data_IF_825004861817
#
_entry.id   IF_825004861817
#
_cell.length_a   1.000
_cell.length_b   1.000
_cell.length_c   1.000
_cell.angle_alpha   90.00
_cell.angle_beta   90.00
_cell.angle_gamma   90.00
#
_symmetry.space_group_name_H-M   'P 1'
#
loop_
_entity.id
_entity.type
_entity.pdbx_description
1 polymer ?
#
# COMPACT_ATOMS: atom_id res chain seq x y z
N UNK A 1 -34.95 -0.56 -19.92
CA UNK A 1 -33.24 -0.41 -20.04
C UNK A 1 -32.63 -1.54 -20.76
N UNK A 2 -31.99 -1.09 -21.50
CA UNK A 2 -31.42 -2.11 -22.39
C UNK A 2 -30.02 -2.88 -21.52
N UNK A 3 -30.80 -4.24 -21.75
CA UNK A 3 -30.13 -5.74 -21.11
C UNK A 3 -28.66 -5.50 -21.03
N UNK A 4 -27.67 -5.64 -19.56
CA UNK A 4 -26.41 -5.76 -19.88
C UNK A 4 -25.96 -7.04 -19.90
N UNK A 5 -24.99 -7.44 -21.18
CA UNK A 5 -24.70 -8.44 -21.69
C UNK A 5 -22.77 -8.03 -21.78
N UNK A 6 -21.80 -8.99 -21.23
CA UNK A 6 -20.90 -9.12 -20.96
C UNK A 6 -20.11 -10.70 -21.55
N UNK A 7 -18.94 -10.58 -21.87
CA UNK A 7 -18.19 -11.59 -22.43
C UNK A 7 -17.22 -11.72 -22.48
N UNK A 8 -16.54 -10.58 -21.17
CA UNK A 8 -15.27 -10.40 -21.18
C UNK A 8 -14.37 -11.84 -20.57
N UNK A 9 -15.31 -12.67 -19.73
CA UNK A 9 -14.97 -14.17 -18.73
C UNK A 9 -14.71 -14.93 -19.89
N UNK A 10 -15.23 -15.17 -20.76
CA UNK A 10 -15.60 -16.18 -22.15
C UNK A 10 -14.20 -16.05 -23.00
N UNK A 11 -14.10 -14.52 -22.94
CA UNK A 11 -13.10 -14.19 -23.94
C UNK A 11 -11.68 -14.12 -23.37
N UNK A 12 -11.40 -13.95 -22.34
CA UNK A 12 -10.39 -13.80 -21.88
C UNK A 12 -10.21 -15.68 -21.44
N UNK A 13 -10.74 -15.59 -20.50
CA UNK A 13 -10.87 -17.19 -19.30
C UNK A 13 -11.56 -18.20 -19.98
N UNK A 14 -12.16 -18.30 -20.78
CA UNK A 14 -12.98 -19.52 -21.31
C UNK A 14 -12.38 -20.84 -21.71
N UNK A 15 -11.21 -20.29 -22.11
CA UNK A 15 -10.27 -21.83 -22.15
C UNK A 15 -10.21 -22.17 -21.13
N UNK A 16 -9.34 -21.70 -20.01
CA UNK A 16 -8.64 -21.57 -18.69
C UNK A 16 -9.63 -21.83 -17.69
N UNK A 17 -10.84 -20.97 -17.28
CA UNK A 17 -11.52 -21.43 -16.35
C UNK A 17 -12.87 -21.05 -16.97
N UNK A 18 -13.51 -22.22 -17.62
CA UNK A 18 -15.10 -22.38 -18.15
C UNK A 18 -16.19 -21.66 -17.13
N UNK A 19 -15.79 -22.46 -16.08
CA UNK A 19 -16.91 -22.01 -15.05
C UNK A 19 -16.75 -20.80 -14.13
N UNK A 20 -15.62 -19.97 -14.39
CA UNK A 20 -15.35 -18.65 -14.00
C UNK A 20 -16.16 -17.96 -15.07
N UNK A 21 -15.87 -18.09 -16.09
CA UNK A 21 -16.57 -17.34 -16.81
C UNK A 21 -17.87 -17.51 -17.41
N UNK A 22 -18.54 -18.30 -17.06
CA UNK A 22 -19.48 -18.54 -17.15
C UNK A 22 -20.18 -17.88 -15.94
N UNK A 23 -20.17 -17.81 -14.73
CA UNK A 23 -20.24 -17.44 -13.51
C UNK A 23 -20.15 -15.56 -13.75
N UNK A 24 -18.95 -14.94 -13.87
CA UNK A 24 -19.01 -13.58 -14.69
C UNK A 24 -20.32 -13.29 -15.18
N UNK A 25 -19.69 -14.12 -17.13
CA UNK A 25 -20.77 -13.69 -18.35
C UNK A 25 -22.25 -13.77 -17.40
N UNK A 26 -22.32 -15.00 -17.31
CA UNK A 26 -24.07 -15.34 -17.32
C UNK A 26 -24.85 -14.69 -15.87
N UNK A 27 -24.34 -15.14 -14.96
CA UNK A 27 -25.12 -15.13 -13.54
C UNK A 27 -24.61 -13.71 -13.26
N UNK A 28 -23.50 -13.49 -13.27
CA UNK A 28 -23.02 -11.67 -12.39
C UNK A 28 -23.65 -11.15 -13.35
N UNK A 29 -23.12 -10.75 -14.80
CA UNK A 29 -23.57 -9.56 -15.53
C UNK A 29 -24.93 -10.01 -16.10
N UNK A 30 -25.45 -11.27 -16.97
CA UNK A 30 -26.08 -11.61 -17.34
C UNK A 30 -27.65 -11.85 -16.40
N UNK A 31 -27.40 -12.18 -15.20
CA UNK A 31 -28.59 -12.27 -14.17
C UNK A 31 -28.39 -11.32 -12.92
N UNK A 32 -27.69 -10.79 -12.40
CA UNK A 32 -27.45 -10.26 -11.28
C UNK A 32 -27.76 -8.50 -11.53
N UNK A 33 -26.71 -8.13 -12.78
CA UNK A 33 -26.77 -6.94 -12.80
C UNK A 33 -27.85 -6.84 -13.57
N UNK A 34 -28.83 -7.61 -13.97
CA UNK A 34 -30.12 -7.39 -14.97
C UNK A 34 -31.00 -7.49 -13.98
N UNK A 35 -31.22 -7.87 -12.61
CA UNK A 35 -31.95 -7.63 -11.79
C UNK A 35 -32.52 -6.50 -11.34
N UNK A 36 -34.14 -6.57 -11.16
CA UNK A 36 -34.76 -5.09 -11.04
C UNK A 36 -34.94 -4.58 -9.91
N UNK A 37 -34.25 -5.65 -8.78
CA UNK A 37 -34.11 -5.04 -7.37
C UNK A 37 -33.61 -3.84 -7.33
N UNK A 38 -32.43 -3.19 -8.02
CA UNK A 38 -31.35 -2.05 -7.93
C UNK A 38 -30.99 -1.55 -9.55
N UNK A 39 -31.25 -0.05 -9.61
CA UNK A 39 -31.24 0.35 -10.77
C UNK A 39 -29.46 0.67 -11.35
N UNK A 40 -29.26 0.21 -12.36
CA UNK A 40 -27.81 -0.33 -13.01
C UNK A 40 -27.44 1.01 -12.56
N UNK A 41 -27.29 2.67 -12.48
CA UNK A 41 -26.41 3.47 -11.16
C UNK A 41 -26.63 3.31 -10.20
N UNK A 42 -27.32 3.14 -9.18
CA UNK A 42 -26.94 2.32 -8.06
C UNK A 42 -25.58 0.94 -7.77
N UNK A 43 -26.27 0.31 -8.94
CA UNK A 43 -25.37 -1.16 -8.67
C UNK A 43 -23.90 -0.53 -9.20
N UNK A 44 -24.04 0.08 -9.76
CA UNK A 44 -22.28 1.15 -10.48
C UNK A 44 -21.85 1.57 -9.01
N UNK A 45 -22.41 2.55 -8.61
CA UNK A 45 -22.19 3.26 -7.32
C UNK A 45 -21.80 2.33 -6.18
N UNK A 46 -22.44 1.13 -5.66
CA UNK A 46 -22.00 0.35 -4.98
C UNK A 46 -20.84 -0.53 -5.32
N UNK A 47 -20.72 -1.11 -6.12
CA UNK A 47 -19.77 -1.68 -7.00
C UNK A 47 -18.38 -0.59 -6.55
N UNK A 48 -18.25 0.17 -7.19
CA UNK A 48 -17.09 0.97 -6.73
C UNK A 48 -16.63 1.10 -5.47
N UNK A 49 -18.10 1.70 -4.35
CA UNK A 49 -17.58 1.68 -3.15
C UNK A 49 -17.04 0.60 -2.17
N UNK A 50 -17.87 -0.42 -3.07
CA UNK A 50 -17.36 -1.87 -2.26
C UNK A 50 -16.13 -2.57 -2.69
N UNK A 51 -15.49 -1.92 -3.82
CA UNK A 51 -14.26 -2.31 -3.96
C UNK A 51 -12.96 -1.72 -3.64
N UNK A 52 -13.67 -0.24 -3.37
CA UNK A 52 -12.52 0.57 -2.73
C UNK A 52 -12.57 0.40 -1.16
N UNK A 53 -13.58 0.04 -0.87
CA UNK A 53 -13.82 -0.63 0.66
C UNK A 53 -12.97 -1.67 0.68
N UNK A 54 -12.78 -3.05 -0.33
CA UNK A 54 -12.08 -3.92 -0.09
C UNK A 54 -10.55 -4.25 -0.40
N UNK A 55 -10.29 -2.53 -0.92
CA UNK A 55 -8.88 -2.27 -0.94
C UNK A 55 -8.28 -2.26 -2.05
N UNK A 56 -9.19 -2.61 -3.25
CA UNK A 56 -8.86 -2.38 -4.79
C UNK A 56 -8.95 -1.30 -5.10
N UNK A 57 -7.75 -0.74 -5.31
CA UNK A 57 -7.39 0.51 -5.89
C UNK A 57 -6.56 0.90 -6.42
N UNK A 58 -6.72 -0.13 -7.75
CA UNK A 58 -5.59 -0.77 -8.43
C UNK A 58 -6.19 -0.15 -10.04
N UNK A 59 -5.68 -0.34 -11.43
CA UNK A 59 -6.41 -0.12 -12.42
C UNK A 59 -7.64 -0.67 -13.06
N UNK A 60 -8.01 -1.77 -11.90
CA UNK A 60 -8.56 -2.54 -12.58
C UNK A 60 -9.72 -1.75 -11.67
N UNK A 61 -10.20 -0.43 -11.04
CA UNK A 61 -11.36 0.04 -10.31
C UNK A 61 -11.48 1.06 -11.52
N UNK A 62 -10.59 1.35 -12.06
CA UNK A 62 -10.55 2.23 -13.77
C UNK A 62 -11.93 2.20 -14.11
N UNK A 63 -11.76 0.81 -14.96
CA UNK A 63 -13.40 0.25 -15.58
C UNK A 63 -14.50 -0.02 -14.32
N UNK A 64 -14.59 0.02 -13.76
CA UNK A 64 -15.73 0.01 -12.92
C UNK A 64 -15.80 1.61 -12.80
N UNK A 65 -15.12 2.71 -12.39
CA UNK A 65 -15.21 4.04 -12.45
C UNK A 65 -15.78 4.54 -13.76
N UNK A 66 -15.38 3.97 -14.69
CA UNK A 66 -16.14 4.27 -16.43
C UNK A 66 -17.19 3.38 -17.08
N UNK A 67 -17.75 2.41 -16.55
CA UNK A 67 -19.15 1.95 -16.25
C UNK A 67 -20.03 2.54 -15.51
N UNK A 68 -19.51 3.17 -13.89
CA UNK A 68 -20.33 3.89 -13.15
C UNK A 68 -20.61 5.47 -14.15
N UNK A 69 -19.79 6.22 -14.50
CA UNK A 69 -20.12 7.27 -15.23
C UNK A 69 -20.68 6.63 -16.56
N UNK A 70 -20.74 5.31 -17.34
CA UNK A 70 -21.62 5.44 -18.26
C UNK A 70 -22.85 5.00 -17.70
N UNK A 71 -23.27 4.37 -16.62
CA UNK A 71 -24.60 4.40 -16.32
C UNK A 71 -24.82 5.43 -15.63
N UNK A 72 -24.52 6.78 -15.58
CA UNK A 72 -25.27 8.00 -15.53
C UNK A 72 -24.91 8.12 -14.25
N UNK A 73 -23.69 7.96 -13.56
CA UNK A 73 -23.16 8.35 -12.39
C UNK A 73 -22.46 9.60 -12.19
N UNK A 74 -22.81 11.02 -11.76
CA UNK A 74 -22.60 11.90 -11.82
C UNK A 74 -20.82 12.27 -11.20
N UNK A 75 -20.40 13.17 -11.68
CA UNK A 75 -19.08 13.44 -10.76
C UNK A 75 -19.24 13.83 -9.35
N UNK A 76 -20.51 14.88 -9.09
CA UNK A 76 -20.79 14.77 -7.84
C UNK A 76 -21.12 13.83 -7.06
N UNK A 77 -21.93 12.59 -7.87
CA UNK A 77 -22.26 11.84 -7.12
C UNK A 77 -21.49 10.40 -6.21
N UNK A 78 -20.46 10.44 -7.75
CA UNK A 78 -19.01 9.54 -7.00
C UNK A 78 -18.40 10.19 -6.16
N UNK A 79 -18.00 11.64 -6.04
CA UNK A 79 -17.04 12.65 -5.08
C UNK A 79 -18.00 12.34 -4.05
N UNK A 80 -19.24 12.59 -3.75
CA UNK A 80 -20.12 12.38 -2.68
C UNK A 80 -19.91 10.91 -1.82
N UNK A 81 -20.25 9.58 -2.95
CA UNK A 81 -20.31 8.05 -2.22
C UNK A 81 -19.07 8.02 -2.04
N UNK A 82 -17.69 8.17 -2.66
CA UNK A 82 -16.25 8.14 -2.07
C UNK A 82 -15.86 8.88 -0.74
N UNK A 83 -16.21 10.12 -0.48
CA UNK A 83 -15.84 11.08 0.37
C UNK A 83 -16.95 10.62 1.80
N UNK A 84 -18.36 9.87 1.86
CA UNK A 84 -18.86 8.83 2.77
C UNK A 84 -17.93 8.10 3.10
N UNK A 85 -17.73 6.90 1.80
CA UNK A 85 -17.10 5.82 2.74
C UNK A 85 -15.59 5.88 3.14
N UNK A 86 -14.54 7.15 2.69
CA UNK A 86 -13.65 7.44 3.37
C UNK A 86 -13.99 7.16 5.04
N UNK A 87 -15.31 7.71 5.15
CA UNK A 87 -15.31 7.97 6.87
C UNK A 87 -14.73 6.06 7.50
N UNK A 88 -15.43 5.56 6.69
CA UNK A 88 -15.56 3.74 7.01
C UNK A 88 -14.25 2.97 6.41
N UNK A 89 -13.91 3.25 5.57
CA UNK A 89 -12.63 2.66 4.76
C UNK A 89 -11.51 3.38 4.33
N UNK A 90 -11.45 4.56 5.06
CA UNK A 90 -9.83 5.06 5.09
C UNK A 90 -9.47 5.83 4.09
N UNK A 91 -9.02 6.93 4.50
CA UNK A 91 -8.77 8.62 3.56
C UNK A 91 -7.63 8.21 2.18
N UNK A 92 -6.58 7.32 2.84
CA UNK A 92 -6.00 6.61 1.26
C UNK A 92 -6.55 5.90 0.15
N UNK A 93 -7.54 5.25 0.74
CA UNK A 93 -7.94 4.50 -0.48
C UNK A 93 -9.07 5.25 -0.75
N UNK A 94 -9.68 6.61 -0.72
CA UNK A 94 -10.44 7.36 -1.24
C UNK A 94 -9.69 8.34 -2.24
N UNK A 95 -8.53 8.52 -1.53
CA UNK A 95 -7.52 9.47 -2.15
C UNK A 95 -7.09 8.37 -4.02
N UNK A 96 -6.91 7.22 -3.63
CA UNK A 96 -6.61 6.63 -4.86
C UNK A 96 -7.84 6.52 -5.91
N UNK A 97 -8.50 6.04 -5.27
CA UNK A 97 -10.45 6.10 -6.46
C UNK A 97 -10.55 8.17 -7.39
N UNK A 98 -10.10 8.83 -6.18
CA UNK A 98 -10.43 10.10 -6.72
C UNK A 98 -9.31 10.57 -7.91
N UNK A 99 -8.33 10.36 -7.81
CA UNK A 99 -7.14 10.19 -8.78
C UNK A 99 -7.52 9.19 -10.10
N UNK A 100 -8.18 8.13 -9.85
CA UNK A 100 -8.13 7.86 -10.92
C UNK A 100 -9.68 8.40 -11.55
N UNK A 101 -10.62 8.58 -10.67
CA UNK A 101 -11.93 9.39 -10.97
C UNK A 101 -11.68 10.70 -11.74
N UNK A 102 -11.04 11.20 -11.40
CA UNK A 102 -10.67 12.51 -12.62
C UNK A 102 -10.45 12.26 -14.24
N UNK A 103 -9.40 11.46 -14.01
CA UNK A 103 -9.36 10.81 -15.43
C UNK A 103 -10.39 10.40 -16.12
N UNK A 104 -11.58 9.72 -15.50
CA UNK A 104 -12.35 9.72 -15.71
C UNK A 104 -13.87 10.80 -16.21
N UNK A 105 -13.59 11.32 -15.40
CA UNK A 105 -14.72 12.72 -15.27
C UNK A 105 -14.42 13.85 -16.27
N UNK A 106 -12.80 13.81 -15.68
CA UNK A 106 -12.65 15.42 -16.31
C UNK A 106 -12.32 15.69 -18.22
N UNK A 107 -12.54 15.03 -18.86
CA UNK A 107 -12.23 14.46 -20.53
C UNK A 107 -13.28 15.56 -21.29
N UNK A 108 -14.30 16.32 -20.67
CA UNK A 108 -15.22 17.62 -21.00
C UNK A 108 -14.64 18.52 -20.19
N UNK A 109 -13.91 19.51 -20.78
CA UNK A 109 -13.31 20.79 -19.94
C UNK A 109 -14.92 21.66 -19.54
N UNK A 110 -14.76 21.92 -18.10
CA UNK A 110 -15.56 23.29 -17.65
C UNK A 110 -14.57 23.67 -16.83
N UNK A 111 -14.31 25.09 -17.12
CA UNK A 111 -13.76 25.78 -16.11
C UNK A 111 -14.90 26.48 -15.34
N UNK A 112 -14.60 26.26 -14.11
CA UNK A 112 -14.93 27.70 -13.19
C UNK A 112 -14.27 26.93 -11.44
N UNK A 113 -13.60 27.54 -11.06
CA UNK A 113 -13.18 28.36 -10.16
C UNK A 113 -12.45 27.57 -8.98
N UNK A 114 -11.63 27.17 -8.38
CA UNK A 114 -11.05 27.84 -7.39
C UNK A 114 -9.72 27.49 -7.32
N UNK A 115 -9.04 28.54 -7.48
CA UNK A 115 -7.19 28.35 -7.62
C UNK A 115 -6.45 27.92 -7.12
N UNK A 116 -5.54 27.12 -8.18
CA UNK A 116 -4.30 26.88 -7.67
C UNK A 116 -3.47 26.94 -9.10
N UNK A 117 -2.67 27.40 -8.99
CA UNK A 117 -1.80 27.87 -10.27
C UNK A 117 -2.01 26.84 -10.98
N UNK A 118 -1.79 27.47 -12.28
CA UNK A 118 -1.46 26.59 -14.18
C UNK A 118 0.10 26.78 -14.03
N UNK A 119 0.89 25.54 -14.72
CA UNK A 119 1.61 26.24 -15.60
C UNK A 119 2.02 24.65 -16.50
N UNK A 120 1.22 25.37 -17.35
CA UNK A 120 1.58 24.16 -19.09
C UNK A 120 3.01 24.98 -19.85
N UNK A 121 3.83 23.69 -20.08
CA UNK A 121 4.25 23.71 -21.20
C UNK A 121 5.61 23.02 -21.30
N UNK A 122 5.49 22.51 -22.42
CA UNK A 122 6.60 21.79 -22.41
C UNK A 122 8.46 22.36 -22.07
N UNK A 123 9.19 21.23 -21.44
CA UNK A 123 10.62 21.33 -21.82
C UNK A 123 10.86 20.43 -20.60
N UNK A 124 11.58 19.15 -20.98
CA UNK A 124 12.44 18.60 -20.23
C UNK A 124 13.27 18.91 -19.34
N UNK A 125 12.90 19.80 -18.20
CA UNK A 125 13.78 20.15 -17.72
C UNK A 125 13.88 19.39 -16.41
N UNK A 126 14.86 18.58 -15.89
CA UNK A 126 15.15 17.73 -14.98
C UNK A 126 14.31 18.13 -13.44
N UNK A 127 13.59 18.07 -13.22
CA UNK A 127 12.75 17.89 -11.53
C UNK A 127 14.20 17.89 -10.82
N UNK A 128 14.32 19.02 -9.26
CA UNK A 128 15.15 18.74 -8.69
C UNK A 128 14.84 17.22 -7.67
N UNK A 129 16.12 16.87 -7.87
CA UNK A 129 16.02 15.34 -6.53
C UNK A 129 15.15 15.77 -5.71
N UNK A 130 14.96 16.40 -4.91
CA UNK A 130 14.80 16.74 -3.42
C UNK A 130 13.25 16.83 -3.76
N UNK A 131 12.49 17.64 -4.87
CA UNK A 131 11.13 17.71 -5.00
C UNK A 131 10.66 15.73 -5.54
N UNK A 132 11.27 14.84 -6.08
CA UNK A 132 10.42 13.56 -6.20
C UNK A 132 11.11 13.13 -5.35
N UNK A 133 11.87 12.87 -4.11
CA UNK A 133 12.07 12.46 -2.78
C UNK A 133 10.66 12.61 -1.97
N UNK A 134 10.56 14.18 -1.81
CA UNK A 134 9.61 13.90 -0.98
C UNK A 134 8.39 13.78 -1.47
N UNK A 135 7.97 13.62 -2.74
CA UNK A 135 6.83 13.38 -3.26
C UNK A 135 6.77 11.38 -2.74
N UNK A 136 7.95 10.99 -3.03
CA UNK A 136 7.96 9.68 -2.71
C UNK A 136 7.86 9.17 -1.43
N UNK A 137 8.23 10.10 -0.43
CA UNK A 137 8.13 9.70 1.34
C UNK A 137 6.65 9.64 1.27
N UNK A 138 6.04 11.00 0.80
CA UNK A 138 4.54 11.28 0.82
C UNK A 138 3.79 10.54 0.93
N UNK A 139 3.84 9.79 -0.79
CA UNK A 139 3.76 8.33 -0.96
C UNK A 139 2.92 7.45 -0.52
N UNK A 140 4.18 6.88 0.24
CA UNK A 140 4.73 5.68 1.26
C UNK A 140 4.20 6.22 2.79
N UNK A 141 4.25 7.41 3.31
CA UNK A 141 3.10 8.00 3.98
C UNK A 141 1.63 7.62 4.12
N UNK A 142 1.15 7.82 2.45
CA UNK A 142 -0.13 7.85 2.56
C UNK A 142 -0.69 6.39 2.25
N UNK A 143 0.33 5.43 2.29
CA UNK A 143 0.13 4.18 2.20
C UNK A 143 -0.07 3.66 2.82
N UNK A 144 -0.17 3.85 4.45
CA UNK A 144 0.01 2.81 5.42
C UNK A 144 -0.82 4.07 6.42
N UNK A 145 -1.48 2.90 7.36
CA UNK A 145 -2.11 3.87 9.07
C UNK A 145 -1.47 4.48 9.86
N UNK A 146 0.39 4.26 9.62
CA UNK A 146 1.15 4.75 10.89
C UNK A 146 1.79 5.70 10.40
N UNK A 147 2.58 7.08 11.20
CA UNK A 147 3.23 7.58 10.54
C UNK A 147 4.70 7.09 10.43
N UNK A 148 5.16 7.98 9.11
CA UNK A 148 7.00 7.69 9.07
C UNK A 148 7.62 8.42 10.52
N UNK A 149 7.36 8.94 11.24
CA UNK A 149 7.59 9.56 12.21
C UNK A 149 9.31 10.50 12.43
N UNK A 150 9.89 10.65 12.99
CA UNK A 150 11.00 11.37 13.36
C UNK A 150 12.38 11.06 12.87
N UNK A 151 13.03 11.30 12.57
CA UNK A 151 14.84 10.66 11.97
C UNK A 151 15.08 10.22 12.94
N UNK A 152 15.32 8.65 12.92
CA UNK A 152 16.25 7.92 13.99
C UNK A 152 17.60 7.83 14.43
N UNK A 153 17.75 9.04 14.54
CA UNK A 153 19.36 10.06 14.59
C UNK A 153 20.11 8.81 16.29
N UNK A 154 18.68 8.52 17.01
CA UNK A 154 19.75 7.69 18.07
C UNK A 154 20.04 7.00 18.01
N UNK A 155 20.11 5.94 16.98
CA UNK A 155 20.47 4.75 15.81
C UNK A 155 21.31 4.91 15.13
N UNK A 156 21.23 5.88 14.75
CA UNK A 156 21.59 6.59 13.14
C UNK A 156 23.34 5.25 12.99
N UNK A 157 24.20 5.28 13.40
CA UNK A 157 25.13 4.64 13.58
C UNK A 157 25.14 3.01 13.61
N UNK A 158 23.78 2.37 13.50
CA UNK A 158 23.79 1.07 13.32
C UNK A 158 22.68 0.85 12.20
N UNK A 159 22.33 1.73 11.17
CA UNK A 159 22.08 1.77 9.77
C UNK A 159 22.77 2.78 8.74
N UNK A 160 22.90 1.31 7.78
CA UNK A 160 23.42 2.21 6.15
C UNK A 160 21.91 3.24 5.80
N UNK A 161 22.08 4.47 5.67
CA UNK A 161 21.04 5.42 4.86
C UNK A 161 20.02 6.11 5.65
N UNK A 162 19.06 6.51 5.75
CA UNK A 162 18.36 7.11 6.68
C UNK A 162 17.11 6.24 6.83
N UNK A 163 16.85 6.09 8.31
CA UNK A 163 15.43 5.43 8.47
C UNK A 163 14.76 6.76 10.00
N UNK A 164 13.41 6.25 9.89
CA UNK A 164 12.42 7.17 10.76
C UNK A 164 11.95 5.98 11.60
N UNK A 165 11.22 6.58 13.00
CA UNK A 165 11.19 5.82 14.00
C UNK A 165 9.56 6.57 14.47
N UNK A 166 8.45 5.80 14.64
CA UNK A 166 7.01 6.31 15.21
C UNK A 166 7.03 5.37 16.29
N UNK A 167 6.96 5.73 17.45
CA UNK A 167 6.52 4.80 18.74
C UNK A 167 4.88 4.73 18.38
N UNK A 168 4.29 3.52 18.34
CA UNK A 168 2.85 2.99 18.08
C UNK A 168 2.33 2.61 19.56
N UNK A 169 3.06 2.34 20.27
CA UNK A 169 2.55 1.55 21.57
C UNK A 169 3.74 1.32 22.23
N UNK A 170 3.60 1.86 23.75
CA UNK A 170 4.88 1.57 25.00
C UNK A 170 4.67 1.71 26.05
N UNK A 171 3.03 1.34 26.27
CA UNK A 171 2.68 0.70 27.62
C UNK A 171 3.54 -0.60 28.06
N UNK A 172 2.46 -1.76 27.35
CA UNK A 172 2.53 -3.25 28.13
C UNK A 172 3.49 -3.79 27.04
N UNK A 173 3.21 -3.13 25.88
CA UNK A 173 4.16 -4.26 24.82
C UNK A 173 4.91 -2.84 23.51
N UNK A 174 6.35 -2.62 23.49
CA UNK A 174 6.79 -1.95 22.00
C UNK A 174 6.74 -2.23 21.12
N UNK A 175 5.83 -1.19 20.41
CA UNK A 175 5.34 -1.01 19.27
C UNK A 175 5.94 0.06 18.53
N UNK A 176 6.39 -0.36 17.06
CA UNK A 176 7.46 1.27 17.04
C UNK A 176 7.00 0.62 15.18
N UNK A 177 6.84 2.03 14.47
CA UNK A 177 6.88 1.72 13.25
C UNK A 177 8.08 2.23 12.68
N UNK A 178 8.64 1.39 12.40
CA UNK A 178 10.52 1.45 11.96
C UNK A 178 10.33 1.73 9.93
N UNK A 179 10.75 2.85 9.45
CA UNK A 179 10.67 3.30 7.68
C UNK A 179 11.80 3.34 7.55
N UNK A 180 11.94 2.95 6.34
CA UNK A 180 13.46 3.14 5.62
C UNK A 180 13.04 3.24 4.59
N UNK A 181 14.24 4.58 3.99
CA UNK A 181 14.29 5.27 2.77
C UNK A 181 14.98 3.43 1.51
N UNK A 182 14.96 4.03 0.46
CA UNK A 182 15.42 3.23 -0.25
C UNK A 182 16.53 2.70 -0.14
N UNK A 183 17.29 1.51 -0.34
CA UNK A 183 18.38 0.93 0.14
C UNK A 183 19.22 1.43 1.66
N UNK A 184 17.95 1.20 2.47
CA UNK A 184 18.10 1.73 3.90
C UNK A 184 18.31 0.10 4.58
N UNK A 185 18.92 0.06 5.59
CA UNK A 185 18.78 -1.11 5.88
C UNK A 185 19.63 -0.71 7.63
N UNK A 186 19.76 -1.65 8.54
CA UNK A 186 19.62 -2.07 9.91
C UNK A 186 21.25 -3.07 9.85
N UNK A 187 22.17 -2.57 11.15
CA UNK A 187 23.48 -3.84 10.85
C UNK A 187 22.57 -4.90 11.41
N UNK A 188 23.83 -6.13 10.81
CA UNK A 188 23.29 -7.43 11.60
C UNK A 188 23.36 -7.03 13.14
N UNK A 189 21.91 -7.67 13.94
CA UNK A 189 21.99 -7.69 15.31
C UNK A 189 21.49 -9.03 16.00
N UNK A 190 21.06 -9.12 17.40
CA UNK A 190 20.49 -10.25 17.85
C UNK A 190 19.72 -9.19 19.25
N UNK A 191 18.56 -9.56 19.25
CA UNK A 191 17.63 -9.76 20.26
C UNK A 191 17.73 -10.75 21.65
N UNK A 192 18.95 -10.56 22.76
CA UNK A 192 18.81 -11.31 23.82
C UNK A 192 17.68 -11.60 24.38
N UNK A 193 17.53 -12.39 25.37
CA UNK A 193 16.54 -13.16 26.29
C UNK A 193 17.29 -14.36 26.53
N UNK A 194 16.76 -14.42 28.49
CA UNK A 194 16.81 -15.53 29.01
C UNK A 194 15.71 -16.13 29.22
N UNK A 195 14.45 -15.68 28.95
CA UNK A 195 13.24 -16.31 28.81
C UNK A 195 12.41 -15.30 27.90
N UNK A 196 11.08 -15.65 26.96
CA UNK A 196 10.76 -15.36 26.23
C UNK A 196 11.66 -14.57 25.13
N UNK A 197 10.42 -13.38 24.89
CA UNK A 197 11.91 -12.41 24.24
C UNK A 197 11.91 -12.23 22.73
N UNK A 198 12.71 -11.51 21.46
CA UNK A 198 12.86 -11.53 20.03
C UNK A 198 12.01 -10.82 20.06
N UNK A 199 11.56 -10.44 18.82
CA UNK A 199 11.05 -9.38 18.15
C UNK A 199 10.09 -10.33 16.92
N UNK A 200 8.78 -9.46 16.68
CA UNK A 200 8.06 -9.74 15.66
C UNK A 200 8.01 -8.63 14.40
N UNK A 201 8.53 -8.50 12.91
CA UNK A 201 7.81 -7.83 12.03
C UNK A 201 6.61 -7.87 11.59
N UNK A 202 6.22 -6.77 11.01
CA UNK A 202 4.93 -6.95 10.31
C UNK A 202 5.04 -5.93 9.73
N UNK A 203 5.06 -6.23 8.21
CA UNK A 203 5.54 -5.37 7.44
C UNK A 203 3.65 -4.31 6.51
N UNK A 204 4.58 -2.42 6.69
CA UNK A 204 2.65 -3.02 6.69
C UNK A 204 3.01 -1.62 5.47
N UNK A 205 3.72 -1.11 5.11
CA UNK A 205 3.77 -0.07 3.16
C UNK A 205 5.27 -0.68 2.98
N UNK A 206 5.47 -0.88 1.41
CA UNK A 206 6.29 -0.66 0.48
C UNK A 206 7.20 -2.58 0.33
N UNK A 207 8.74 -2.27 0.41
CA UNK A 207 9.39 -3.65 -0.15
C UNK A 207 10.37 -3.31 0.83
N UNK A 208 10.54 -4.37 1.37
CA UNK A 208 12.41 -5.22 2.00
C UNK A 208 12.30 -6.13 1.86
N UNK A 209 13.67 -6.16 2.60
CA UNK A 209 13.90 -7.63 3.33
C UNK A 209 14.34 -7.96 4.76
N UNK A 210 14.24 -8.93 5.19
CA UNK A 210 14.72 -9.76 6.59
C UNK A 210 15.36 -10.98 6.02
N UNK A 211 16.72 -10.48 7.11
CA UNK A 211 17.86 -11.99 6.84
C UNK A 211 18.05 -12.67 7.85
N UNK A 212 17.90 -13.76 8.03
CA UNK A 212 18.77 -14.48 9.30
C UNK A 212 20.09 -15.50 8.85
N UNK A 213 20.84 -14.99 10.07
CA UNK A 213 22.65 -15.58 9.81
C UNK A 213 22.32 -16.87 9.07
N UNK A 214 23.27 -16.48 7.85
CA UNK A 214 23.17 -18.14 7.10
C UNK A 214 22.16 -18.62 6.45
N UNK A 215 20.91 -18.22 6.24
CA UNK A 215 19.80 -18.09 4.98
C UNK A 215 20.10 -17.34 3.82
N UNK A 216 18.76 -17.75 3.38
CA UNK A 216 18.46 -16.33 2.36
C UNK A 216 18.51 -15.73 2.61
N UNK A 217 17.85 -13.98 2.28
CA UNK A 217 17.49 -13.37 2.39
C UNK A 217 15.62 -13.50 2.16
N UNK A 218 14.68 -13.27 2.80
CA UNK A 218 13.28 -13.20 2.37
C UNK A 218 12.69 -11.62 2.34
N UNK A 219 11.92 -11.45 0.64
CA UNK A 219 11.55 -10.86 0.59
C UNK A 219 9.87 -10.42 1.47
N UNK A 220 10.31 -9.37 1.96
CA UNK A 220 8.89 -8.62 2.57
C UNK A 220 7.63 -7.58 2.26
N UNK A 221 6.34 -7.98 2.00
CA UNK A 221 5.65 -7.08 1.62
C UNK A 221 4.36 -6.67 2.75
N UNK A 222 3.44 -5.78 2.26
CA UNK A 222 2.17 -5.38 3.12
C UNK A 222 1.69 -6.99 3.37
N UNK A 223 1.49 -6.96 4.64
CA UNK A 223 0.92 -8.26 5.07
C UNK A 223 1.78 -9.57 5.51
N UNK A 224 3.29 -9.56 5.27
CA UNK A 224 3.58 -10.27 6.00
C UNK A 224 4.44 -10.55 7.39
N UNK A 225 4.43 -11.35 7.90
CA UNK A 225 5.00 -11.56 9.18
C UNK A 225 6.44 -12.29 9.35
N UNK A 226 6.46 -11.73 9.98
CA UNK A 226 8.47 -12.72 10.43
C UNK A 226 8.10 -12.59 12.24
N UNK A 227 8.84 -13.75 12.45
CA UNK A 227 8.41 -14.00 13.73
C UNK A 227 9.96 -14.58 14.16
N UNK A 228 11.11 -13.20 14.84
CA UNK A 228 12.36 -13.39 14.99
C UNK A 228 12.53 -14.10 16.94
N UNK A 229 12.58 -15.31 17.04
CA UNK A 229 13.16 -15.82 18.64
C UNK A 229 14.22 -15.27 18.58
N UNK A 230 14.53 -15.08 20.38
CA UNK A 230 15.90 -14.61 20.88
C UNK A 230 16.96 -15.03 20.50
N UNK A 231 18.31 -14.39 20.86
CA UNK A 231 19.43 -15.19 20.00
C UNK A 231 19.63 -15.45 18.84
N UNK A 232 18.83 -15.03 17.72
CA UNK A 232 18.33 -15.15 16.03
C UNK A 232 20.03 -13.48 15.50
N UNK A 233 20.79 -14.03 15.29
CA UNK A 233 21.40 -12.68 14.54
C UNK A 233 20.95 -12.54 13.45
N UNK A 234 20.18 -11.39 13.29
CA UNK A 234 19.47 -10.95 11.47
C UNK A 234 19.52 -9.55 11.36
N UNK A 235 19.08 -9.15 10.27
CA UNK A 235 18.98 -7.83 9.97
C UNK A 235 18.03 -7.38 8.57
N UNK A 236 17.45 -6.26 8.58
CA UNK A 236 16.15 -6.10 7.95
C UNK A 236 16.20 -4.62 7.59
N UNK A 237 15.52 -4.14 6.12
CA UNK A 237 15.63 -2.92 5.39
C UNK A 237 14.97 -3.02 4.20
N UNK A 238 15.15 -1.85 3.96
CA UNK A 238 14.26 -1.23 2.53
C UNK A 238 14.95 -2.42 1.20
N UNK A 239 14.22 -2.72 0.38
CA UNK A 239 15.01 -2.60 -1.04
C UNK A 239 15.36 -1.59 -1.87
N UNK A 240 16.51 -1.44 -2.55
CA UNK A 240 17.04 -0.70 -3.09
C UNK A 240 16.19 0.36 -4.24
N UNK A 241 15.52 0.19 -4.68
CA UNK A 241 14.13 0.88 -5.04
C UNK A 241 12.94 1.23 -4.62
N UNK A 242 13.16 0.71 -3.33
CA UNK A 242 11.53 1.21 -2.56
C UNK A 242 11.71 1.44 -1.13
N UNK A 243 10.48 2.33 -0.37
CA UNK A 243 10.70 2.70 0.77
C UNK A 243 9.90 1.23 1.48
N UNK A 244 10.49 1.05 2.40
CA UNK A 244 10.11 -0.40 3.62
C UNK A 244 9.34 0.38 4.73
N UNK A 245 8.40 0.00 5.47
CA UNK A 245 7.76 0.31 6.66
C UNK A 245 7.30 -1.42 7.72
N UNK A 246 7.65 -1.44 8.74
CA UNK A 246 7.44 -2.33 9.53
C UNK A 246 7.00 -2.12 10.80
N UNK A 247 6.11 -2.70 11.29
CA UNK A 247 6.08 -2.52 13.14
C UNK A 247 6.73 -3.68 13.50
N UNK A 248 7.33 -2.80 14.56
CA UNK A 248 8.61 -3.46 15.03
C UNK A 248 7.87 -3.98 16.58
N UNK A 249 7.77 -5.07 17.15
CA UNK A 249 6.98 -5.75 18.19
C UNK A 249 8.04 -5.95 19.22
N UNK A 250 8.27 -5.55 20.15
CA UNK A 250 9.07 -6.14 21.38
C UNK A 250 8.38 -7.42 21.85
N UNK A 251 8.75 -8.69 21.97
CA UNK A 251 8.08 -9.53 23.04
C UNK A 251 8.82 -9.71 24.06
N UNK A 252 7.42 -9.71 24.81
CA UNK A 252 8.04 -9.44 26.28
C UNK A 252 9.31 -10.67 26.62
N UNK A 253 9.92 -10.84 27.82
CA UNK A 253 10.89 -11.67 28.12
C UNK A 253 11.74 -11.04 29.19
N UNK A 254 12.49 -11.90 30.08
CA UNK A 254 13.19 -11.49 31.42
C UNK A 254 14.77 -11.31 30.66
N UNK A 255 15.35 -10.46 31.56
CA UNK A 255 17.06 -10.02 30.87
C UNK A 255 17.13 -9.61 29.38
N UNK A 256 15.97 -9.00 28.96
CA UNK A 256 16.29 -8.39 27.30
C UNK A 256 16.98 -7.21 27.23
N UNK A 257 17.82 -8.01 26.07
CA UNK A 257 19.06 -7.02 25.56
C UNK A 257 18.96 -6.40 24.04
N UNK A 258 19.55 -5.38 23.05
CA UNK A 258 19.82 -5.80 21.88
C UNK A 258 21.21 -5.58 21.92
N UNK A 259 21.81 -6.25 21.18
CA UNK A 259 23.17 -6.43 20.44
C UNK A 259 23.40 -6.29 19.18
N UNK A 260 24.09 -4.86 18.71
CA UNK A 260 24.44 -4.42 17.51
C UNK A 260 25.57 -4.79 17.33
N UNK A 261 25.44 -4.93 15.29
CA UNK A 261 26.81 -6.20 15.33
C UNK A 261 27.57 -5.23 14.23
N UNK A 262 27.95 -6.05 12.86
CA UNK A 262 28.42 -5.58 11.81
C UNK A 262 27.61 -5.03 10.90
N UNK A 263 27.37 -4.01 10.31
CA UNK A 263 27.15 -3.54 9.21
C UNK A 263 26.59 -4.95 7.94
N UNK A 264 25.78 -4.96 7.43
CA UNK A 264 25.33 -5.77 5.98
C UNK A 264 26.36 -5.29 4.77
N UNK A 265 27.06 -6.31 4.61
CA UNK A 265 27.77 -5.47 3.64
C UNK A 265 26.99 -5.36 1.79
N UNK A 266 27.85 -4.34 1.49
CA UNK A 266 26.95 -4.38 0.38
C UNK A 266 26.84 -4.44 -0.80
N UNK A 267 27.86 -5.61 -0.79
CA UNK A 267 28.36 -7.11 -2.07
C UNK A 267 26.71 -7.79 -1.53
N UNK A 268 26.67 -8.30 -0.54
CA UNK A 268 25.85 -9.23 -0.07
C UNK A 268 23.98 -8.49 -0.38
N UNK A 269 23.79 -7.05 -0.17
CA UNK A 269 22.64 -6.18 -0.16
C UNK A 269 23.11 -5.96 -1.34
N UNK A 270 23.83 -5.71 -2.50
CA UNK A 270 23.22 -5.37 -3.58
C UNK A 270 22.96 -7.23 -4.90
N UNK A 271 23.11 -8.16 -4.14
CA UNK A 271 22.71 -9.23 -4.97
C UNK A 271 21.02 -9.48 -5.25
N UNK A 272 20.30 -8.69 -3.77
CA UNK A 272 18.97 -8.88 -3.90
C UNK A 272 18.06 -8.00 -4.71
#
# INVERSE_FOLDING_TARGET
>A
MEKIVQTAGRDALGKFAPAFAHYNDDVLFGENWNDAGLDVKTRSLITVVALMASGVTDSSLKFHLQNAKNHGVTQREIAAAVTHVAFYAGWPKAWAVFNMAKDVWDVEGSTEGVGASSAADGATEGVPAGAAADDARARHEASMPFPIGAPNDAFAQYFVGQSYLAPVSTDQVGVFNVTFEPGCRNNWHVHHATEGGGQILVCVAGRGYYQEWGKPAVEMRPGDVVNIPPEVKHWHGAAADSWFSHLAIEVPGKSTSNEWLEPVADKEYAAL
#
